data_IF_478246709348
#
_entry.id   IF_478246709348
#
_cell.length_a   1.000
_cell.length_b   1.000
_cell.length_c   1.000
_cell.angle_alpha   90.00
_cell.angle_beta   90.00
_cell.angle_gamma   90.00
#
_symmetry.space_group_name_H-M   'P 1'
#
loop_
_entity.id
_entity.type
_entity.pdbx_description
1 polymer ?
#
# COMPACT_ATOMS: atom_id res chain seq x y z
N UNK A 1 -10.81 7.56 -25.05
CA UNK A 1 -9.37 7.65 -24.30
C UNK A 1 -9.23 5.90 -23.81
N UNK A 2 -8.31 5.51 -24.11
CA UNK A 2 -7.13 4.05 -23.39
C UNK A 2 -7.16 4.07 -22.25
N UNK A 3 -7.73 3.46 -21.32
CA UNK A 3 -7.75 3.13 -19.85
C UNK A 3 -6.48 2.89 -19.62
N UNK A 4 -5.49 3.09 -19.07
CA UNK A 4 -3.81 2.38 -18.28
C UNK A 4 -4.28 1.32 -17.37
N UNK A 5 -4.07 0.22 -17.62
CA UNK A 5 -4.33 -1.26 -17.02
C UNK A 5 -3.11 -1.51 -16.02
N UNK A 6 -3.16 -1.49 -14.76
CA UNK A 6 -2.25 -1.62 -13.95
C UNK A 6 -2.06 -3.49 -12.97
N UNK A 7 -1.68 -3.82 -12.63
CA UNK A 7 -1.73 -5.13 -11.89
C UNK A 7 -1.50 -4.74 -10.49
N UNK A 8 -2.30 -5.05 -9.36
CA UNK A 8 -2.29 -5.18 -7.82
C UNK A 8 -2.25 -6.36 -7.84
N UNK A 9 -1.48 -6.37 -6.07
CA UNK A 9 -1.37 -7.26 -4.92
C UNK A 9 -1.64 -6.96 -3.74
N UNK A 10 -2.69 -7.53 -3.31
CA UNK A 10 -3.33 -7.56 -1.74
C UNK A 10 -3.41 -8.65 -1.03
N UNK A 11 -3.60 -9.01 0.05
CA UNK A 11 -4.02 -9.90 1.13
C UNK A 11 -5.59 -10.35 0.98
N UNK A 12 -5.87 -11.92 0.94
CA UNK A 12 -7.25 -12.37 0.40
C UNK A 12 -7.70 -12.23 2.03
N UNK A 13 -8.71 -11.16 2.39
CA UNK A 13 -9.28 -11.25 3.36
C UNK A 13 -10.41 -9.75 2.97
N UNK A 14 -11.60 -9.43 3.23
CA UNK A 14 -12.76 -8.36 2.36
C UNK A 14 -11.96 -6.62 3.21
N UNK A 15 -11.47 -6.60 4.25
CA UNK A 15 -10.30 -5.13 4.65
C UNK A 15 -9.66 -4.87 3.73
N UNK A 16 -8.84 -5.86 2.91
CA UNK A 16 -7.57 -5.91 1.89
C UNK A 16 -8.07 -5.88 0.54
N UNK A 17 -8.92 -6.58 0.09
CA UNK A 17 -9.44 -6.50 -1.15
C UNK A 17 -11.04 -5.83 -1.69
N UNK A 18 -11.84 -5.85 -0.80
CA UNK A 18 -12.92 -5.70 -1.29
C UNK A 18 -13.25 -3.36 -1.74
N UNK A 19 -12.19 -3.10 -0.50
CA UNK A 19 -12.16 -1.47 -0.77
C UNK A 19 -10.92 -1.51 -2.00
N UNK A 20 -10.46 -1.96 -2.54
CA UNK A 20 -9.29 -2.02 -3.62
C UNK A 20 -10.60 -2.34 -4.77
N UNK A 21 -11.68 -3.04 -4.63
CA UNK A 21 -11.90 -3.40 -6.05
C UNK A 21 -12.88 -2.56 -6.13
N UNK A 22 -13.65 -1.79 -4.88
CA UNK A 22 -14.90 -1.06 -4.66
C UNK A 22 -14.49 0.54 -5.09
N UNK A 23 -13.24 0.82 -5.39
CA UNK A 23 -12.18 2.14 -5.57
C UNK A 23 -12.56 2.03 -7.31
N UNK A 24 -12.01 0.97 -7.65
CA UNK A 24 -11.82 1.50 -9.41
C UNK A 24 -12.61 1.86 -10.55
N UNK A 25 -13.72 2.33 -10.02
CA UNK A 25 -14.75 2.95 -10.71
C UNK A 25 -14.64 4.72 -10.31
N UNK A 26 -13.84 4.82 -9.30
CA UNK A 26 -13.32 6.29 -8.89
C UNK A 26 -11.97 6.65 -9.59
N UNK A 27 -11.36 5.19 -9.60
CA UNK A 27 -9.83 5.29 -10.35
C UNK A 27 -10.01 5.68 -11.79
N UNK A 28 -10.82 5.09 -12.59
CA UNK A 28 -11.13 5.10 -14.35
C UNK A 28 -11.52 6.28 -14.23
N UNK A 29 -12.61 6.98 -13.63
CA UNK A 29 -12.91 8.69 -13.87
C UNK A 29 -12.34 9.63 -13.59
N UNK A 30 -11.32 9.26 -12.50
CA UNK A 30 -10.44 10.75 -11.90
C UNK A 30 -9.21 10.22 -12.87
N UNK A 31 -8.70 9.34 -13.13
CA UNK A 31 -7.17 9.07 -13.05
C UNK A 31 -6.94 8.19 -14.94
N UNK A 32 -7.94 7.39 -15.19
CA UNK A 32 -8.27 7.01 -16.41
C UNK A 32 -7.36 5.59 -16.31
N UNK A 33 -7.13 4.75 -14.99
CA UNK A 33 -6.40 4.20 -14.55
C UNK A 33 -7.52 2.99 -14.56
N UNK A 34 -7.18 1.77 -14.20
CA UNK A 34 -7.65 0.43 -13.60
C UNK A 34 -6.87 -0.64 -13.30
N UNK A 35 -7.12 -0.90 -11.96
CA UNK A 35 -6.19 -1.96 -11.28
C UNK A 35 -6.61 -3.54 -11.59
N UNK A 36 -6.07 -4.28 -11.56
CA UNK A 36 -6.42 -5.94 -11.66
C UNK A 36 -5.50 -5.93 -10.36
N UNK A 37 -6.46 -6.71 -9.14
CA UNK A 37 -5.84 -6.78 -8.06
C UNK A 37 -6.19 -8.62 -8.03
N UNK A 38 -4.76 -9.25 -7.72
CA UNK A 38 -4.80 -10.26 -7.21
C UNK A 38 -4.38 -10.38 -5.26
N UNK A 39 -5.05 -11.58 -5.23
CA UNK A 39 -4.95 -11.83 -3.51
C UNK A 39 -4.09 -13.28 -3.23
N UNK A 40 -3.41 -12.84 -2.30
CA UNK A 40 -2.49 -14.08 -1.43
C UNK A 40 -2.94 -14.06 -0.28
N UNK A 41 -2.88 -15.12 0.17
CA UNK A 41 -3.46 -15.95 1.62
C UNK A 41 -2.47 -15.00 2.40
N UNK A 42 -3.08 -14.79 4.25
CA UNK A 42 -2.39 -14.06 4.74
C UNK A 42 -1.26 -14.59 5.26
N UNK A 43 -0.85 -15.98 5.03
CA UNK A 43 0.18 -16.62 5.79
C UNK A 43 1.13 -16.38 4.60
N UNK A 44 0.80 -16.16 3.19
CA UNK A 44 1.93 -15.80 2.30
C UNK A 44 1.87 -14.89 2.19
N UNK A 45 1.41 -13.91 2.89
CA UNK A 45 1.59 -11.93 2.49
C UNK A 45 2.49 -11.88 3.73
N UNK A 46 2.81 -12.44 4.86
CA UNK A 46 3.64 -12.55 5.60
C UNK A 46 4.94 -13.08 5.86
N UNK A 47 4.73 -14.49 5.46
CA UNK A 47 5.94 -15.30 5.53
C UNK A 47 7.06 -14.83 4.71
N UNK A 48 6.46 -14.41 3.29
CA UNK A 48 7.15 -14.55 1.77
C UNK A 48 8.35 -13.63 1.76
N UNK A 49 9.45 -13.48 1.09
CA UNK A 49 10.11 -12.66 1.11
C UNK A 49 9.67 -11.83 0.01
N UNK A 50 9.33 -10.08 0.48
CA UNK A 50 8.44 -9.20 -1.13
C UNK A 50 9.54 -9.29 -2.10
N UNK A 51 10.42 -9.83 -2.54
CA UNK A 51 11.13 -10.22 -3.41
C UNK A 51 11.31 -10.91 -4.58
N UNK A 52 10.20 -12.28 -4.09
CA UNK A 52 9.50 -13.03 -4.89
C UNK A 52 7.91 -12.45 -5.88
N UNK A 53 7.60 -11.51 -5.57
CA UNK A 53 6.56 -11.15 -6.21
C UNK A 53 6.52 -9.51 -6.22
N UNK A 54 7.62 -8.70 -5.66
CA UNK A 54 7.38 -7.40 -6.62
C UNK A 54 7.43 -7.01 -7.95
N UNK A 55 7.85 -8.34 -8.75
CA UNK A 55 8.49 -8.20 -9.92
C UNK A 55 7.52 -7.96 -10.85
N UNK A 56 6.60 -8.45 -10.81
CA UNK A 56 5.10 -8.26 -12.11
C UNK A 56 3.90 -7.60 -11.47
N UNK A 57 3.91 -6.48 -10.56
CA UNK A 57 3.19 -6.10 -9.97
C UNK A 57 3.30 -4.47 -9.98
N UNK A 58 1.83 -3.45 -10.59
CA UNK A 58 2.97 -1.79 -10.45
C UNK A 58 2.32 -1.40 -9.05
N UNK A 59 1.56 -2.02 -8.27
CA UNK A 59 1.28 -1.41 -7.02
C UNK A 59 0.72 -2.55 -6.12
N UNK A 60 1.03 -2.65 -4.83
CA UNK A 60 1.27 -3.65 -3.45
C UNK A 60 1.17 -2.86 -2.43
N UNK A 61 0.51 -3.94 -1.87
CA UNK A 61 -0.03 -3.57 -0.23
C UNK A 61 1.41 -4.74 0.42
N UNK A 62 1.51 -3.52 1.53
CA UNK A 62 2.41 -4.09 2.26
C UNK A 62 2.58 -4.02 3.94
N UNK A 63 2.76 -4.98 4.65
CA UNK A 63 3.45 -4.65 6.14
C UNK A 63 4.02 -3.71 6.54
N UNK A 64 4.33 -2.85 7.43
CA UNK A 64 5.59 -1.67 7.29
C UNK A 64 6.90 -2.94 8.08
N UNK A 65 6.95 -3.76 8.72
CA UNK A 65 8.22 -4.93 8.70
C UNK A 65 8.58 -5.35 7.21
N UNK A 66 8.06 -4.54 6.00
CA UNK A 66 8.49 -5.27 4.99
C UNK A 66 9.47 -4.14 4.45
N UNK A 67 9.21 -2.95 4.73
CA UNK A 67 10.33 -1.64 4.21
C UNK A 67 11.34 -1.30 3.71
N UNK A 68 12.22 -2.39 5.04
CA UNK A 68 13.76 -2.47 4.44
C UNK A 68 14.07 -3.28 3.45
N UNK A 69 13.64 -4.51 3.85
CA UNK A 69 13.87 -5.58 2.64
C UNK A 69 13.15 -4.82 1.04
N UNK A 70 12.88 -4.76 1.08
CA UNK A 70 11.64 -3.88 -0.19
C UNK A 70 12.85 -2.53 -0.80
N UNK A 71 13.24 -1.84 0.05
CA UNK A 71 14.24 -0.66 -0.25
C UNK A 71 15.15 -1.64 -0.80
N UNK A 72 15.93 -2.44 0.10
CA UNK A 72 17.41 -3.19 -0.53
C UNK A 72 17.09 -3.74 -1.53
N UNK A 73 15.96 -4.49 -2.18
CA UNK A 73 15.44 -5.04 -3.46
C UNK A 73 15.41 -3.93 -4.44
N UNK A 74 15.25 -2.78 -4.48
CA UNK A 74 14.61 -2.09 -5.47
C UNK A 74 13.48 -2.09 -5.89
N UNK A 75 12.34 -2.55 -4.99
CA UNK A 75 11.16 -2.98 -5.32
C UNK A 75 10.29 -2.22 -5.07
N UNK A 76 10.41 -1.11 -4.27
CA UNK A 76 9.55 0.15 -4.22
C UNK A 76 10.09 1.56 -4.30
N UNK A 77 9.69 2.52 -4.86
CA UNK A 77 9.81 3.76 -5.36
C UNK A 77 9.57 4.82 -4.25
N UNK A 78 10.51 5.39 -4.02
CA UNK A 78 10.39 6.42 -2.88
C UNK A 78 9.18 7.46 -3.45
N UNK A 79 8.34 7.69 -2.51
CA UNK A 79 7.42 9.18 -2.61
C UNK A 79 8.02 10.51 -2.89
N UNK A 80 9.01 10.50 -2.14
CA UNK A 80 9.56 12.06 -2.25
C UNK A 80 10.31 11.75 -3.83
N UNK A 81 10.08 11.29 -4.92
CA UNK A 81 10.66 10.50 -6.58
C UNK A 81 9.87 11.41 -7.32
N UNK A 82 8.75 11.31 -6.40
CA UNK A 82 7.16 11.02 -7.80
C UNK A 82 5.84 11.88 -7.11
N UNK A 83 5.86 12.31 -5.53
CA UNK A 83 4.50 13.15 -5.09
C UNK A 83 5.72 14.59 -4.81
N UNK A 84 4.38 15.58 -5.11
CA UNK A 84 4.79 16.99 -4.50
C UNK A 84 5.21 16.88 -2.79
N UNK A 85 5.97 18.21 -2.64
CA UNK A 85 6.28 18.47 -1.47
C UNK A 85 4.75 18.90 -0.69
N UNK A 86 3.73 20.04 -1.55
CA UNK A 86 2.39 19.14 -1.23
C UNK A 86 1.43 18.45 -0.52
N UNK A 87 1.99 17.65 -1.48
CA UNK A 87 0.72 16.20 -1.13
C UNK A 87 1.43 15.22 -0.28
N UNK A 88 2.91 15.43 0.28
CA UNK A 88 4.07 14.63 1.05
C UNK A 88 2.80 15.37 2.87
N UNK A 89 2.92 17.11 2.85
CA UNK A 89 2.17 17.97 3.68
C UNK A 89 1.04 17.55 3.94
N UNK A 90 0.47 17.23 2.64
CA UNK A 90 -0.89 16.96 2.86
C UNK A 90 -0.96 15.61 3.89
N UNK A 91 -0.64 14.88 3.30
CA UNK A 91 -0.66 13.58 3.96
C UNK A 91 0.08 13.36 5.04
N UNK A 92 0.72 14.38 5.52
CA UNK A 92 1.15 14.49 7.05
C UNK A 92 0.07 14.80 7.91
N UNK A 93 -0.27 16.05 7.13
CA UNK A 93 -1.36 16.66 8.02
C UNK A 93 -2.57 15.55 8.17
N UNK A 94 -3.00 15.13 7.56
CA UNK A 94 -4.59 13.97 7.38
C UNK A 94 -4.09 12.36 7.79
N UNK A 95 -2.74 12.28 8.09
CA UNK A 95 -2.60 11.34 9.09
C UNK A 95 -3.02 11.25 10.49
N UNK A 96 -3.48 9.69 10.44
CA UNK A 96 -3.71 9.20 12.02
C UNK A 96 -2.36 8.85 12.95
N UNK A 97 -1.90 9.70 14.38
CA UNK A 97 -1.06 9.13 14.82
C UNK A 97 0.09 9.36 14.30
N UNK A 98 1.20 8.44 14.38
CA UNK A 98 2.33 8.40 13.86
C UNK A 98 2.55 7.43 12.19
N UNK A 99 1.17 7.07 11.70
CA UNK A 99 1.18 6.32 10.33
C UNK A 99 1.79 6.89 9.58
N UNK A 100 2.04 7.95 9.30
CA UNK A 100 2.78 9.20 7.84
C UNK A 100 4.70 8.37 8.29
N UNK A 101 4.68 8.70 9.50
CA UNK A 101 6.47 8.71 9.70
C UNK A 101 6.84 6.91 9.72
N UNK A 102 6.21 6.48 10.28
CA UNK A 102 6.10 4.87 10.68
C UNK A 102 7.02 4.39 8.97
N UNK A 103 6.37 4.73 8.19
CA UNK A 103 6.98 4.39 6.39
C UNK A 103 8.05 4.88 6.07
N UNK A 104 8.72 6.16 7.13
CA UNK A 104 9.85 6.84 6.64
C UNK A 104 11.07 5.68 7.09
N UNK A 105 11.89 5.40 5.77
CA UNK A 105 12.84 4.59 6.46
C UNK A 105 14.40 4.96 5.37
N UNK A 106 15.46 5.69 5.44
CA UNK A 106 16.24 5.92 4.81
C UNK A 106 15.91 8.07 4.56
N UNK A 107 15.54 8.42 5.34
CA UNK A 107 14.66 9.85 5.55
C UNK A 107 13.89 9.84 4.01
N UNK A 108 13.08 8.87 3.23
CA UNK A 108 12.29 8.50 2.47
C UNK A 108 11.15 8.07 3.07
N UNK A 109 9.31 8.28 2.71
CA UNK A 109 8.82 7.64 2.61
C UNK A 109 8.66 6.44 1.08
N UNK A 110 8.14 5.16 1.85
CA UNK A 110 8.40 4.33 1.05
C UNK A 110 7.06 3.51 0.76
N UNK A 111 5.96 3.60 1.56
CA UNK A 111 4.80 3.13 0.81
C UNK A 111 3.49 4.48 2.32
N UNK A 112 2.60 4.63 1.49
CA UNK A 112 1.41 5.28 2.25
C UNK A 112 0.70 4.37 3.38
N UNK A 113 0.48 4.85 4.62
CA UNK A 113 -0.52 4.07 5.36
C UNK A 113 -1.92 4.45 4.88
N UNK A 114 -2.46 3.53 4.46
CA UNK A 114 -4.05 3.48 3.86
C UNK A 114 -5.22 2.94 5.16
N UNK A 115 -4.62 2.13 6.47
CA UNK A 115 -5.31 1.87 7.20
C UNK A 115 -4.14 2.06 8.91
N UNK A 116 -5.03 1.77 9.71
CA UNK A 116 -3.82 1.63 10.97
C UNK A 116 -4.89 0.89 12.19
N UNK A 117 -4.00 -0.07 12.62
CA UNK A 117 -4.54 -1.12 13.59
C UNK A 117 -3.97 -0.86 15.14
N UNK A 118 -5.00 -1.39 16.13
CA UNK A 118 -4.37 -0.95 17.50
C UNK A 118 -5.01 -2.30 18.12
N UNK A 119 -4.61 -2.96 19.04
CA UNK A 119 -4.95 -3.76 19.80
C UNK A 119 -6.04 -3.01 21.02
N UNK A 120 -6.66 -3.79 21.26
CA UNK A 120 -7.89 -3.60 22.17
C UNK A 120 -8.28 -4.62 22.81
N UNK A 121 -8.63 -4.66 23.72
CA UNK A 121 -9.21 -5.54 25.50
C UNK A 121 -10.91 -5.46 24.86
N UNK A 122 -11.87 -6.73 24.31
CA UNK A 122 -12.87 -6.61 24.50
C UNK A 122 -13.56 -8.14 25.26
N UNK A 123 -14.44 -7.98 25.79
CA UNK A 123 -15.31 -8.78 26.96
C UNK A 123 -16.89 -8.79 26.37
N UNK A 124 -17.35 -9.83 26.32
CA UNK A 124 -18.84 -10.50 26.48
C UNK A 124 -18.90 -11.11 27.63
N UNK A 125 -19.79 -10.10 28.46
CA UNK A 125 -20.36 -11.01 29.78
C UNK A 125 -20.90 -12.62 29.61
#
# INVERSE_FOLDING_TARGET
MSIQKLKGMTWDHPRGLDCLVNSDGLLQQQLGVTVDWSARSLLAFGDQHISEFYANHDLMIIDHPHVPDAVHANAVIALEDVASPSDLELLAKTSVGASHDSYIYQGKHWALAIDTAAQVSAYRP
#
